data_IF_355907638843
#
_entry.id   IF_355907638843
#
_cell.length_a   1.000
_cell.length_b   1.000
_cell.length_c   1.000
_cell.angle_alpha   90.00
_cell.angle_beta   90.00
_cell.angle_gamma   90.00
#
_symmetry.space_group_name_H-M   'P 1'
#
loop_
_entity.id
_entity.type
_entity.pdbx_description
1 polymer ?
#
# COMPACT_ATOMS: atom_id res chain seq x y z
N UNK A 1 2.78 -25.44 37.36
CA UNK A 1 1.94 -25.02 36.31
C UNK A 1 2.66 -23.88 35.69
N UNK A 2 3.50 -23.93 34.61
CA UNK A 2 4.15 -23.15 33.75
C UNK A 2 3.00 -22.33 33.03
N UNK A 3 3.12 -21.57 33.34
CA UNK A 3 2.03 -20.49 32.45
C UNK A 3 2.16 -20.09 30.75
N UNK A 4 1.28 -21.20 29.94
CA UNK A 4 1.25 -21.40 28.75
C UNK A 4 0.72 -19.47 27.95
N UNK A 5 0.61 -19.13 28.55
CA UNK A 5 0.27 -17.23 28.16
C UNK A 5 1.64 -16.91 28.01
N UNK A 6 2.85 -16.93 28.17
CA UNK A 6 3.48 -16.58 28.22
C UNK A 6 4.36 -16.46 26.28
N UNK A 7 4.36 -18.30 26.70
CA UNK A 7 5.14 -18.84 25.85
C UNK A 7 4.31 -18.31 24.39
N UNK A 8 2.54 -18.19 24.60
CA UNK A 8 1.48 -18.48 23.75
C UNK A 8 1.75 -16.69 22.97
N UNK A 9 2.26 -16.13 23.92
CA UNK A 9 2.03 -14.52 23.90
C UNK A 9 3.57 -14.18 23.14
N UNK A 10 4.74 -14.80 23.62
CA UNK A 10 5.97 -14.51 22.57
C UNK A 10 5.81 -15.01 21.60
N UNK A 11 5.38 -16.15 21.29
CA UNK A 11 4.80 -17.10 19.86
C UNK A 11 4.09 -15.86 18.97
N UNK A 12 3.26 -15.61 19.80
CA UNK A 12 2.24 -14.80 18.73
C UNK A 12 3.13 -13.46 18.08
N UNK A 13 3.79 -12.72 19.14
CA UNK A 13 4.73 -11.39 18.64
C UNK A 13 6.16 -12.04 17.71
N UNK A 14 6.77 -13.01 17.42
CA UNK A 14 7.74 -13.74 16.82
C UNK A 14 6.81 -13.67 15.67
N UNK A 15 5.87 -14.46 15.41
CA UNK A 15 5.13 -14.79 14.81
C UNK A 15 4.21 -13.34 13.38
N UNK A 16 4.14 -12.34 14.13
CA UNK A 16 3.80 -11.39 13.89
C UNK A 16 4.90 -10.58 13.11
N UNK A 17 5.94 -10.60 13.64
CA UNK A 17 7.39 -10.12 12.94
C UNK A 17 7.86 -10.93 11.70
N UNK A 18 7.47 -11.96 11.85
CA UNK A 18 8.08 -12.89 10.45
C UNK A 18 7.14 -12.44 9.65
N UNK A 19 5.86 -12.94 9.88
CA UNK A 19 4.86 -12.33 9.06
C UNK A 19 4.79 -11.14 8.10
N UNK A 20 4.51 -10.10 8.98
CA UNK A 20 5.23 -8.31 8.17
C UNK A 20 6.63 -8.23 7.60
N UNK A 21 7.85 -8.99 8.12
CA UNK A 21 9.22 -8.99 7.25
C UNK A 21 8.87 -9.52 6.08
N UNK A 22 8.10 -10.88 6.15
CA UNK A 22 8.04 -11.74 4.76
C UNK A 22 7.42 -10.83 3.70
N UNK A 23 6.02 -10.40 4.39
CA UNK A 23 5.15 -9.08 3.40
C UNK A 23 6.53 -8.01 2.97
N UNK A 24 6.63 -7.35 3.46
CA UNK A 24 7.96 -6.37 3.15
C UNK A 24 9.13 -6.50 2.10
N UNK A 25 9.51 -7.57 2.44
CA UNK A 25 10.77 -8.22 1.47
C UNK A 25 10.15 -8.55 0.23
N UNK A 26 8.72 -9.00 0.30
CA UNK A 26 8.15 -9.52 -1.20
C UNK A 26 7.76 -8.50 -1.37
N UNK A 27 7.13 -7.78 -0.92
CA UNK A 27 6.67 -6.40 -1.83
C UNK A 27 8.08 -5.47 -2.39
N UNK A 28 8.98 -5.34 -1.32
CA UNK A 28 10.04 -4.39 -1.97
C UNK A 28 10.86 -5.22 -3.03
N UNK A 29 10.92 -6.49 -3.22
CA UNK A 29 10.98 -7.53 -4.65
C UNK A 29 10.38 -7.50 -5.46
N UNK A 30 9.23 -7.32 -5.37
CA UNK A 30 8.37 -7.36 -6.46
C UNK A 30 8.27 -5.88 -7.19
N UNK A 31 8.24 -4.74 -5.97
CA UNK A 31 8.27 -3.33 -6.44
C UNK A 31 9.82 -3.18 -7.36
N UNK A 32 10.65 -3.69 -7.07
CA UNK A 32 12.06 -3.64 -7.76
C UNK A 32 11.91 -3.94 -9.15
N UNK A 33 11.72 -5.44 -9.23
CA UNK A 33 11.21 -6.10 -10.39
C UNK A 33 10.20 -5.24 -11.51
N UNK A 34 9.03 -4.95 -10.83
CA UNK A 34 7.95 -4.84 -12.10
C UNK A 34 7.58 -3.40 -11.70
N UNK A 35 8.34 -2.29 -10.88
CA UNK A 35 8.05 -1.25 -10.67
C UNK A 35 6.28 -0.92 -10.20
N UNK A 36 5.90 0.38 -10.35
CA UNK A 36 4.18 0.81 -9.73
C UNK A 36 3.27 -0.65 -10.24
N UNK A 37 3.55 -1.33 -11.00
CA UNK A 37 2.84 -2.09 -11.99
C UNK A 37 2.62 -3.56 -10.91
N UNK A 38 3.52 -3.99 -10.24
CA UNK A 38 4.54 -4.96 -9.58
C UNK A 38 2.69 -5.71 -8.80
N UNK A 39 1.87 -5.00 -8.42
CA UNK A 39 -0.14 -5.53 -7.88
C UNK A 39 -0.47 -6.69 -8.68
N UNK A 40 -0.28 -6.19 -10.14
CA UNK A 40 -0.86 -6.50 -11.63
C UNK A 40 -0.10 -7.84 -11.68
N UNK A 41 0.76 -8.07 -10.91
CA UNK A 41 1.60 -9.09 -11.92
C UNK A 41 1.78 -10.48 -10.36
N UNK A 42 0.80 -10.54 -9.53
CA UNK A 42 0.81 -10.93 -8.86
C UNK A 42 -0.07 -12.27 -9.42
N UNK A 43 0.50 -13.65 -8.99
CA UNK A 43 -0.58 -14.69 -10.00
C UNK A 43 -1.87 -14.93 -9.36
N UNK A 44 -2.78 -15.39 -10.60
CA UNK A 44 -3.95 -14.85 -10.95
C UNK A 44 -5.14 -15.35 -9.88
N UNK A 45 -4.75 -16.40 -9.11
CA UNK A 45 -5.83 -16.43 -7.98
C UNK A 45 -5.47 -15.81 -6.43
N UNK A 46 -4.26 -15.32 -6.41
CA UNK A 46 -3.80 -14.45 -5.15
C UNK A 46 -4.38 -12.76 -5.70
N UNK A 47 -3.93 -12.57 -6.71
CA UNK A 47 -4.77 -11.15 -7.09
C UNK A 47 -5.82 -11.05 -7.21
N UNK A 48 -7.08 -12.14 -7.84
CA UNK A 48 -8.22 -11.88 -7.51
C UNK A 48 -8.76 -11.56 -5.46
N UNK A 49 -7.94 -12.53 -5.21
CA UNK A 49 -8.14 -12.66 -3.60
C UNK A 49 -7.95 -11.35 -2.99
N UNK A 50 -6.65 -10.75 -3.33
CA UNK A 50 -6.31 -9.26 -3.15
C UNK A 50 -7.36 -8.21 -3.56
N UNK A 51 -7.45 -7.77 -4.80
CA UNK A 51 -8.77 -7.47 -4.84
C UNK A 51 -9.95 -8.16 -4.14
N UNK A 52 -10.94 -8.96 -4.23
CA UNK A 52 -11.96 -9.21 -3.46
C UNK A 52 -11.55 -8.66 -2.12
N UNK A 53 -10.59 -9.14 -1.45
CA UNK A 53 -10.21 -8.18 0.38
C UNK A 53 -10.39 -7.24 0.18
N UNK A 54 -9.60 -6.14 -1.03
CA UNK A 54 -9.48 -4.79 -0.43
C UNK A 54 -11.10 -4.44 -0.93
N UNK A 55 -11.42 -4.96 -2.01
CA UNK A 55 -13.66 -4.19 -1.77
C UNK A 55 -14.20 -4.52 -0.84
N UNK A 56 -13.73 -5.73 -0.38
CA UNK A 56 -14.49 -6.01 1.38
C UNK A 56 -13.93 -4.99 2.54
N UNK A 57 -12.68 -4.28 2.16
CA UNK A 57 -11.82 -3.73 3.50
C UNK A 57 -13.08 -2.40 3.08
N UNK A 58 -13.23 -1.66 2.12
CA UNK A 58 -14.12 -0.77 1.91
C UNK A 58 -15.39 -0.32 2.28
N UNK A 59 -15.48 -1.58 2.63
CA UNK A 59 -16.79 -1.70 2.93
C UNK A 59 -17.03 -0.70 4.61
N UNK A 60 -17.90 0.17 4.27
CA UNK A 60 -17.99 1.63 5.24
C UNK A 60 -18.30 1.02 6.89
N UNK A 61 -18.56 -0.48 7.02
CA UNK A 61 -19.06 -1.08 8.04
C UNK A 61 -17.94 -1.55 9.05
N UNK A 62 -16.66 -1.47 8.73
CA UNK A 62 -15.68 -1.89 9.68
C UNK A 62 -14.17 -0.73 10.21
N UNK A 63 -14.39 0.21 9.35
CA UNK A 63 -13.11 1.24 10.16
C UNK A 63 -11.44 0.51 10.19
N UNK A 64 -11.17 -0.32 9.09
CA UNK A 64 -10.05 -1.05 9.53
C UNK A 64 -8.53 -0.02 8.77
N UNK A 65 -7.65 -0.48 9.53
CA UNK A 65 -6.57 0.48 8.99
C UNK A 65 -5.82 -0.31 7.93
N UNK A 66 -5.42 0.59 6.44
CA UNK A 66 -5.71 -0.10 5.01
C UNK A 66 -4.39 -1.05 5.28
N UNK A 67 -4.44 -2.16 5.56
CA UNK A 67 -3.48 -2.77 5.25
C UNK A 67 -2.57 -3.14 3.58
N UNK A 68 -1.38 -3.09 3.45
CA UNK A 68 -0.77 -3.11 2.42
C UNK A 68 -1.27 -4.64 1.47
N UNK A 69 -1.20 -4.57 -0.35
CA UNK A 69 -1.91 -5.84 -0.56
C UNK A 69 -1.71 -6.96 -0.19
N UNK A 70 -0.59 -6.95 0.34
CA UNK A 70 0.15 -8.56 0.69
C UNK A 70 -0.81 -8.98 2.07
N UNK A 71 -0.93 -8.56 2.66
CA UNK A 71 -1.86 -8.47 4.10
C UNK A 71 -3.18 -9.79 3.78
N UNK A 72 -3.56 -9.42 2.77
CA UNK A 72 -4.48 -10.25 2.89
C UNK A 72 -4.23 -11.73 2.05
N UNK A 73 -2.79 -11.79 2.27
CA UNK A 73 -2.56 -13.25 1.50
C UNK A 73 -2.71 -14.10 3.10
N UNK A 74 -2.72 -15.39 3.36
CA UNK A 74 -2.49 -16.04 4.22
C UNK A 74 -1.20 -16.49 4.18
N UNK A 75 -0.99 -17.03 5.32
CA UNK A 75 0.65 -17.54 5.41
C UNK A 75 1.05 -18.49 4.29
N UNK A 76 0.30 -19.53 4.14
CA UNK A 76 0.65 -20.34 2.89
C UNK A 76 0.68 -19.76 1.95
N UNK A 77 -0.09 -18.37 1.40
CA UNK A 77 -0.12 -17.89 -0.14
C UNK A 77 1.54 -16.82 -0.42
N UNK A 78 1.88 -16.48 1.30
CA UNK A 78 3.31 -16.08 1.00
C UNK A 78 4.09 -16.95 0.39
N UNK A 79 3.99 -18.34 1.34
CA UNK A 79 5.05 -19.24 0.80
C UNK A 79 4.66 -19.74 -0.95
N UNK A 80 3.97 -19.48 -1.15
CA UNK A 80 3.67 -19.73 -2.69
C UNK A 80 4.14 -18.73 -3.29
N UNK A 81 4.30 -17.61 -3.57
CA UNK A 81 5.23 -16.20 -3.49
C UNK A 81 6.28 -16.31 -3.45
N UNK A 82 6.95 -16.82 -2.37
CA UNK A 82 8.66 -17.33 -2.05
C UNK A 82 9.12 -18.33 -2.96
N UNK A 83 7.90 -19.14 -3.65
CA UNK A 83 8.70 -20.17 -4.32
C UNK A 83 8.83 -19.56 -6.08
N UNK A 84 8.25 -18.62 -5.90
CA UNK A 84 7.94 -18.02 -7.88
C UNK A 84 8.82 -16.77 -7.62
N UNK A 85 9.06 -16.80 -8.98
CA UNK A 85 9.80 -15.62 -9.45
C UNK A 85 9.14 -14.28 -9.49
N UNK A 86 9.33 -12.89 -8.82
CA UNK A 86 10.35 -12.65 -8.63
C UNK A 86 10.81 -13.07 -6.52
N UNK A 87 9.73 -13.08 -5.75
CA UNK A 87 9.84 -13.86 -4.75
C UNK A 87 10.75 -15.17 -4.26
N UNK A 88 11.69 -15.92 -5.23
CA UNK A 88 12.24 -16.79 -4.66
C UNK A 88 13.95 -16.01 -4.62
N UNK A 89 14.20 -14.67 -4.90
CA UNK A 89 15.03 -13.74 -4.67
C UNK A 89 14.82 -13.64 -2.97
N UNK A 90 13.85 -13.37 -2.47
CA UNK A 90 13.25 -13.01 -1.21
C UNK A 90 14.03 -14.51 -0.19
N UNK A 91 13.42 -16.05 -0.32
CA UNK A 91 14.00 -16.93 0.01
C UNK A 91 15.28 -17.12 -0.21
N UNK A 92 15.83 -16.58 -1.32
CA UNK A 92 17.29 -16.82 -1.34
C UNK A 92 18.30 -15.95 -0.22
N UNK A 93 17.91 -14.50 -0.31
CA UNK A 93 18.48 -13.53 0.74
C UNK A 93 18.17 -14.46 2.35
N UNK A 94 17.66 -14.60 2.80
CA UNK A 94 16.98 -15.02 3.94
C UNK A 94 17.23 -16.79 4.32
N UNK A 95 17.96 -17.41 3.30
CA UNK A 95 18.63 -18.92 3.41
C UNK A 95 18.22 -19.84 2.30
N UNK A 96 17.77 -19.16 1.15
CA UNK A 96 17.52 -20.31 0.21
C UNK A 96 15.97 -21.71 0.56
N UNK A 97 16.64 -22.49 0.11
CA UNK A 97 15.49 -23.91 0.62
C UNK A 97 15.44 -24.26 2.22
N UNK A 98 16.55 -23.77 3.14
CA UNK A 98 16.10 -23.90 4.07
C UNK A 98 15.35 -23.28 5.09
N UNK A 99 15.40 -21.90 4.71
CA UNK A 99 14.21 -21.15 5.25
C UNK A 99 12.74 -21.39 4.64
N UNK A 100 12.70 -21.89 3.40
CA UNK A 100 11.22 -22.29 2.86
C UNK A 100 10.72 -23.68 3.87
N UNK A 101 11.69 -24.60 4.49
CA UNK A 101 11.36 -25.53 4.97
C UNK A 101 11.10 -25.22 6.06
N UNK A 102 11.38 -24.13 6.68
CA UNK A 102 11.87 -23.60 8.57
C UNK A 102 10.50 -23.01 8.55
N UNK A 103 9.47 -22.21 7.12
CA UNK A 103 8.26 -21.47 7.20
C UNK A 103 7.30 -22.27 7.01
N UNK A 104 7.64 -23.55 6.50
CA UNK A 104 6.88 -24.69 6.33
C UNK A 104 5.98 -25.48 7.56
N UNK A 105 7.74 -25.62 8.65
CA UNK A 105 7.39 -26.29 10.01
C UNK A 105 6.62 -25.27 11.25
N UNK A 106 6.71 -24.05 10.63
CA UNK A 106 5.92 -23.07 11.85
C UNK A 106 4.83 -23.16 11.26
N UNK A 107 4.04 -23.81 10.04
CA UNK A 107 2.28 -23.62 9.94
C UNK A 107 1.67 -24.62 10.99
N UNK A 108 2.50 -25.30 11.80
CA UNK A 108 1.19 -26.18 12.59
C UNK A 108 1.68 -25.30 13.86
N UNK A 109 2.81 -24.84 14.50
CA UNK A 109 2.52 -23.95 15.76
C UNK A 109 2.03 -22.62 15.54
N UNK A 110 2.35 -22.36 14.66
CA UNK A 110 0.96 -20.84 13.61
C UNK A 110 -0.53 -20.75 13.73
N UNK A 111 -0.85 -22.46 13.39
CA UNK A 111 -2.52 -22.77 13.60
C UNK A 111 -2.89 -22.77 14.87
N UNK A 112 -2.18 -23.08 15.82
CA UNK A 112 -2.12 -23.31 17.20
C UNK A 112 -2.28 -21.35 18.18
N UNK A 113 -1.49 -21.09 17.56
CA UNK A 113 -1.00 -18.90 18.16
C UNK A 113 -2.95 -19.02 17.46
N UNK A 114 -3.19 -18.77 16.65
CA UNK A 114 -4.49 -18.09 15.33
C UNK A 114 -5.57 -18.77 15.96
N UNK A 115 -5.67 -19.95 16.80
CA UNK A 115 -6.77 -20.10 17.16
C UNK A 115 -6.90 -20.20 18.54
N UNK A 116 -5.92 -19.67 19.39
CA UNK A 116 -5.87 -19.45 20.84
C UNK A 116 -5.68 -20.89 21.68
N UNK A 117 -4.88 -21.44 21.09
CA UNK A 117 -4.75 -22.70 21.58
C UNK A 117 -2.76 -22.70 22.12
N UNK A 118 -2.94 -23.83 22.51
CA UNK A 118 -1.28 -23.60 23.42
C UNK A 118 -0.47 -24.12 22.60
N UNK A 119 0.83 -23.16 22.35
CA UNK A 119 1.55 -23.50 21.87
C UNK A 119 2.71 -24.42 22.41
N UNK A 120 3.74 -25.77 21.69
CA UNK A 120 4.09 -26.30 22.62
C UNK A 120 5.45 -25.74 22.57
N UNK A 121 6.76 -26.39 23.88
CA UNK A 121 7.56 -25.61 23.60
C UNK A 121 8.14 -26.03 22.67
N UNK A 122 8.64 -26.92 21.70
CA UNK A 122 8.95 -27.39 20.68
C UNK A 122 8.45 -26.39 19.55
N UNK A 123 7.26 -25.97 19.33
CA UNK A 123 7.02 -25.19 18.54
C UNK A 123 7.37 -23.81 18.90
N UNK A 124 7.45 -22.82 19.88
CA UNK A 124 8.23 -21.90 20.17
C UNK A 124 9.19 -21.97 19.97
N UNK A 125 10.20 -22.67 20.25
CA UNK A 125 11.39 -22.97 19.69
C UNK A 125 11.89 -22.57 18.34
N UNK A 126 10.93 -23.62 17.40
CA UNK A 126 10.80 -23.48 16.34
C UNK A 126 10.88 -22.29 15.49
N UNK A 127 9.41 -21.16 15.88
CA UNK A 127 9.38 -19.88 15.63
C UNK A 127 10.82 -19.35 16.05
N UNK A 128 11.39 -19.51 17.09
CA UNK A 128 12.43 -18.61 17.80
C UNK A 128 13.41 -18.81 16.56
N UNK A 129 14.00 -20.09 16.71
CA UNK A 129 14.87 -20.07 15.58
C UNK A 129 14.56 -19.47 13.85
N UNK A 130 13.54 -19.72 13.29
CA UNK A 130 13.49 -18.55 12.35
C UNK A 130 13.53 -17.23 12.44
N UNK A 131 12.68 -17.02 13.73
CA UNK A 131 13.03 -15.61 13.57
C UNK A 131 14.61 -15.08 13.59
N UNK A 132 15.14 -15.63 14.25
CA UNK A 132 16.86 -15.95 14.86
C UNK A 132 17.31 -15.58 13.34
N UNK A 133 17.27 -16.48 12.75
CA UNK A 133 18.20 -16.92 11.18
C UNK A 133 17.43 -15.53 10.29
N UNK A 134 16.12 -15.29 10.26
CA UNK A 134 15.84 -14.03 9.32
C UNK A 134 16.42 -12.76 10.03
N UNK A 135 16.62 -12.54 11.49
CA UNK A 135 17.52 -11.80 12.11
C UNK A 135 18.73 -11.57 11.56
N UNK A 136 19.62 -12.76 11.57
CA UNK A 136 20.81 -12.75 11.14
C UNK A 136 21.21 -12.87 9.33
N UNK A 137 20.13 -13.00 8.41
CA UNK A 137 20.25 -12.93 7.03
C UNK A 137 19.83 -11.08 6.53
N UNK A 138 18.87 -10.61 7.59
CA UNK A 138 19.03 -9.26 7.40
C UNK A 138 19.33 -8.60 8.09
N UNK A 139 20.22 -8.42 9.26
CA UNK A 139 20.91 -7.97 10.55
C UNK A 139 19.56 -7.13 11.25
N UNK A 140 19.92 -7.19 12.52
CA UNK A 140 19.08 -6.67 13.77
C UNK A 140 18.12 -5.41 13.65
N UNK A 141 18.96 -4.57 12.73
CA UNK A 141 18.88 -2.99 12.64
C UNK A 141 17.93 -2.79 10.87
N UNK A 142 17.96 -3.46 10.08
CA UNK A 142 17.64 -4.10 8.63
C UNK A 142 15.92 -4.59 8.99
N UNK A 143 15.92 -5.62 9.72
CA UNK A 143 14.82 -6.25 10.18
C UNK A 143 13.67 -5.35 11.34
N UNK A 144 14.20 -4.53 11.81
CA UNK A 144 13.66 -4.20 12.37
C UNK A 144 13.29 -2.31 11.81
N UNK A 145 13.93 -2.33 10.75
CA UNK A 145 13.72 -0.93 9.54
C UNK A 145 12.18 -1.48 8.81
N UNK A 146 12.25 -2.64 8.67
CA UNK A 146 11.53 -3.57 7.60
C UNK A 146 10.16 -3.83 9.21
N UNK A 147 9.92 -3.90 9.81
CA UNK A 147 8.63 -3.77 10.85
C UNK A 147 8.12 -2.42 11.71
N UNK A 148 9.41 -1.57 11.20
CA UNK A 148 8.66 -0.14 11.62
C UNK A 148 7.83 0.45 10.09
N UNK A 149 8.39 0.42 9.17
CA UNK A 149 8.14 0.72 7.42
C UNK A 149 6.78 -0.23 6.91
N UNK A 150 6.53 -0.68 8.09
CA UNK A 150 5.01 -1.20 7.00
C UNK A 150 4.22 -0.34 6.37
N UNK A 151 3.99 -1.90 5.21
CA UNK A 151 2.77 -1.11 4.03
C UNK A 151 1.27 -0.85 4.71
N UNK A 152 1.42 0.49 5.40
CA UNK A 152 -0.07 0.76 6.19
C UNK A 152 -0.52 2.16 4.85
N UNK A 153 -0.43 1.42 3.65
CA UNK A 153 -1.20 2.57 2.67
C UNK A 153 -0.91 3.86 2.49
N UNK A 154 -1.23 4.94 1.96
CA UNK A 154 -0.95 6.19 2.63
C UNK A 154 -2.23 6.97 3.66
N UNK A 155 -1.66 7.67 4.33
CA UNK A 155 -2.80 8.17 4.97
C UNK A 155 -3.25 9.77 4.40
N UNK A 156 -4.34 10.09 5.13
CA UNK A 156 -4.94 11.50 4.71
C UNK A 156 -4.05 12.31 4.79
N UNK A 157 -3.54 12.78 5.91
CA UNK A 157 -2.08 13.76 6.37
C UNK A 157 -1.28 13.81 5.26
N UNK A 158 -0.86 12.53 4.42
CA UNK A 158 0.18 12.54 3.65
C UNK A 158 -0.35 12.36 2.42
N UNK A 159 -1.33 12.26 1.51
CA UNK A 159 -1.95 12.71 0.76
C UNK A 159 -2.28 13.65 0.32
N UNK A 160 -3.52 14.66 1.13
CA UNK A 160 -3.63 15.80 0.83
C UNK A 160 -3.09 16.42 0.76
N UNK A 161 -1.76 16.88 1.34
CA UNK A 161 -0.90 18.52 1.17
C UNK A 161 -0.25 18.25 -0.45
N UNK A 162 -0.18 17.11 -0.68
CA UNK A 162 0.76 17.08 -1.81
C UNK A 162 -0.08 17.22 -2.80
N UNK A 163 -1.61 16.75 -3.21
CA UNK A 163 -2.74 16.79 -3.91
C UNK A 163 -3.29 18.44 -4.25
N UNK A 164 -3.34 19.14 -2.99
CA UNK A 164 -3.40 20.63 -2.73
C UNK A 164 -2.15 21.55 -3.51
N UNK A 165 -1.27 21.28 -3.17
CA UNK A 165 0.05 21.94 -3.46
C UNK A 165 -0.03 21.82 -5.17
N UNK A 166 0.05 20.51 -5.73
CA UNK A 166 0.07 20.42 -7.00
C UNK A 166 -1.45 20.92 -8.06
N UNK A 167 -2.65 20.90 -7.47
CA UNK A 167 -3.59 21.78 -7.34
C UNK A 167 -3.07 23.11 -7.37
N UNK A 168 -2.65 23.73 -6.64
CA UNK A 168 -2.23 25.35 -6.34
C UNK A 168 -1.27 25.56 -7.21
N UNK A 169 -0.34 24.57 -7.50
CA UNK A 169 0.19 25.23 -8.97
C UNK A 169 -0.04 25.08 -10.05
N UNK A 170 -1.18 24.52 -10.54
CA UNK A 170 -2.19 24.51 -11.79
C UNK A 170 -2.76 25.88 -11.54
N UNK A 171 -3.54 26.42 -10.90
CA UNK A 171 -4.15 27.37 -10.52
C UNK A 171 -3.57 28.70 -10.49
N UNK A 172 -1.87 28.89 -10.18
CA UNK A 172 -0.59 30.02 -10.52
C UNK A 172 -0.49 29.55 -11.42
N UNK A 173 -0.50 28.39 -12.37
CA UNK A 173 0.21 28.56 -13.86
C UNK A 173 -0.93 28.77 -15.02
N UNK A 174 -2.49 29.11 -14.52
CA UNK A 174 -3.16 28.77 -15.63
C UNK A 174 -3.07 30.27 -16.54
N UNK A 175 -2.80 31.56 -15.99
CA UNK A 175 -2.66 32.73 -16.90
C UNK A 175 -1.37 32.34 -17.62
N UNK A 176 -0.58 31.71 -17.76
CA UNK A 176 0.61 31.92 -18.75
C UNK A 176 0.10 30.18 -19.68
N UNK A 177 -0.68 29.85 -20.00
CA UNK A 177 -1.14 28.51 -20.78
C UNK A 177 -0.07 27.82 -20.63
N UNK A 178 0.54 26.98 -20.00
CA UNK A 178 1.55 26.15 -19.63
C UNK A 178 1.47 24.88 -20.97
N UNK A 179 1.84 24.37 -21.51
CA UNK A 179 2.10 23.35 -22.50
C UNK A 179 0.98 21.96 -21.77
N UNK A 180 1.76 21.81 -20.33
CA UNK A 180 0.98 20.97 -19.38
C UNK A 180 1.51 21.31 -18.09
N UNK A 181 0.50 20.98 -17.26
CA UNK A 181 1.10 20.72 -15.65
C UNK A 181 1.04 19.23 -15.25
N UNK A 182 2.02 19.45 -14.09
CA UNK A 182 2.48 18.25 -12.94
C UNK A 182 1.00 17.66 -12.40
N UNK A 183 0.84 16.46 -12.59
CA UNK A 183 0.30 15.40 -11.98
C UNK A 183 0.49 15.53 -10.75
N UNK A 184 -0.34 15.38 -9.28
CA UNK A 184 0.07 14.55 -8.21
C UNK A 184 0.50 13.18 -8.27
N UNK A 185 1.81 12.84 -8.29
CA UNK A 185 1.50 11.77 -8.46
C UNK A 185 1.21 10.62 -6.97
N UNK A 186 1.05 11.31 -6.17
CA UNK A 186 0.12 10.58 -4.94
C UNK A 186 -0.90 10.30 -5.23
N UNK A 187 -1.88 10.90 -6.15
CA UNK A 187 -3.32 10.87 -6.66
C UNK A 187 -3.32 9.49 -7.00
N UNK A 188 -3.22 8.60 -7.59
CA UNK A 188 -3.16 7.51 -8.00
C UNK A 188 -3.70 6.00 -6.15
N UNK A 189 -2.12 6.82 -5.91
CA UNK A 189 -2.19 6.04 -4.16
C UNK A 189 -3.16 6.32 -3.29
N UNK A 190 -3.41 7.34 -3.42
CA UNK A 190 -5.01 7.89 -2.82
C UNK A 190 -5.78 7.08 -3.02
N UNK A 191 -6.26 7.48 -4.09
CA UNK A 191 -7.53 6.98 -4.64
C UNK A 191 -7.75 5.60 -4.17
N UNK A 192 -6.25 5.12 -4.57
CA UNK A 192 -6.41 3.41 -3.88
C UNK A 192 -6.19 3.38 -2.67
N UNK A 193 -6.66 4.18 -1.44
CA UNK A 193 -7.12 3.70 -0.36
C UNK A 193 -8.43 4.20 -0.05
N UNK A 194 -8.79 3.32 1.65
CA UNK A 194 -9.93 3.27 1.94
C UNK A 194 -10.93 4.76 1.81
N UNK A 195 -10.28 5.59 2.86
CA UNK A 195 -10.79 6.74 3.00
C UNK A 195 -11.18 7.39 1.85
N UNK A 196 -10.74 7.49 0.34
CA UNK A 196 -11.08 7.83 -1.01
C UNK A 196 -12.30 6.76 -1.25
N UNK A 197 -12.75 5.81 -0.60
CA UNK A 197 -14.10 5.17 -1.05
C UNK A 197 -15.63 5.77 -1.11
N UNK A 198 -15.54 6.58 0.09
CA UNK A 198 -16.70 7.35 0.53
C UNK A 198 -16.25 9.13 0.89
N UNK A 199 -17.22 9.71 0.26
CA UNK A 199 -16.67 11.15 1.15
C UNK A 199 -16.77 11.33 2.38
N UNK A 200 -17.77 10.71 3.03
CA UNK A 200 -17.94 10.45 4.72
C UNK A 200 -16.64 10.01 5.37
N UNK A 201 -15.83 9.30 4.19
CA UNK A 201 -14.44 8.61 5.02
C UNK A 201 -13.27 9.52 4.50
N UNK A 202 -13.40 9.91 3.29
CA UNK A 202 -12.44 11.07 3.10
C UNK A 202 -12.52 12.12 3.76
N UNK A 203 -13.49 12.82 4.04
CA UNK A 203 -13.92 14.14 4.65
C UNK A 203 -13.69 15.07 3.54
N UNK A 204 -14.05 14.49 2.35
CA UNK A 204 -14.25 15.73 1.36
C UNK A 204 -15.19 14.89 0.18
N UNK A 205 -15.79 15.58 -0.66
CA UNK A 205 -16.10 15.42 -1.59
C UNK A 205 -15.11 15.31 -2.94
N UNK A 206 -15.38 13.43 -2.90
CA UNK A 206 -14.05 13.18 -3.52
C UNK A 206 -14.40 12.91 -5.23
N UNK A 207 -15.80 13.55 -5.41
CA UNK A 207 -16.41 13.48 -7.06
C UNK A 207 -15.93 15.11 -7.81
N UNK A 208 -15.86 15.94 -6.62
CA UNK A 208 -15.17 17.30 -6.86
C UNK A 208 -13.48 16.90 -7.46
N UNK A 209 -12.90 16.50 -6.47
CA UNK A 209 -11.96 16.03 -6.39
C UNK A 209 -11.03 14.95 -7.77
N UNK A 210 -11.88 14.08 -7.74
CA UNK A 210 -11.59 13.37 -9.29
C UNK A 210 -12.01 14.31 -10.74
N UNK A 211 -12.60 14.98 -10.76
CA UNK A 211 -13.28 15.70 -11.60
C UNK A 211 -12.05 17.21 -12.27
N UNK A 212 -11.56 17.43 -10.32
CA UNK A 212 -10.50 18.52 -11.21
C UNK A 212 -9.63 18.06 -11.63
N UNK A 213 -9.09 16.44 -11.23
CA UNK A 213 -7.29 15.75 -11.18
C UNK A 213 -7.66 15.42 -13.12
N UNK A 214 -9.20 15.09 -13.24
CA UNK A 214 -9.30 14.78 -15.00
C UNK A 214 -9.61 16.05 -15.82
N UNK A 215 -9.90 17.09 -15.24
CA UNK A 215 -9.45 18.15 -15.93
C UNK A 215 -8.33 18.07 -16.57
N UNK A 216 -7.41 18.66 -15.07
CA UNK A 216 -6.09 18.80 -15.69
C UNK A 216 -5.52 17.85 -16.34
N UNK A 217 -5.72 16.45 -17.02
CA UNK A 217 -5.38 15.45 -17.53
C UNK A 217 -5.77 15.90 -18.79
N UNK A 218 -7.35 16.30 -19.12
CA UNK A 218 -7.81 16.77 -20.43
C UNK A 218 -7.00 17.58 -21.02
N UNK A 219 -6.36 18.91 -20.02
CA UNK A 219 -5.87 19.92 -20.37
C UNK A 219 -4.67 19.78 -20.63
N UNK A 220 -3.70 18.73 -20.42
CA UNK A 220 -2.42 18.21 -20.65
C UNK A 220 -2.50 17.60 -21.82
N UNK A 221 -3.93 16.98 -22.51
CA UNK A 221 -4.12 16.42 -23.78
C UNK A 221 -4.23 16.95 -25.12
N UNK A 222 -4.53 18.54 -24.49
CA UNK A 222 -4.73 19.50 -26.08
C UNK A 222 -3.42 19.47 -26.97
N UNK A 223 -3.49 20.15 -27.80
CA UNK A 223 -2.27 20.11 -28.82
C UNK A 223 -1.13 21.40 -28.10
N UNK A 224 0.12 20.71 -28.71
CA UNK A 224 1.11 22.25 -27.92
C UNK A 224 1.86 21.97 -29.39
N UNK A 225 2.28 23.78 -29.71
CA UNK A 225 3.40 24.36 -30.36
C UNK A 225 2.20 25.95 -30.38
N UNK A 226 2.79 26.34 -31.88
CA UNK A 226 2.93 28.04 -32.03
C UNK A 226 1.20 27.89 -32.55
N UNK A 227 0.51 29.03 -32.04
CA UNK A 227 -1.22 29.09 -31.82
C UNK A 227 -1.69 27.82 -31.57
N UNK A 228 -1.30 27.33 -30.24
CA UNK A 228 -2.40 26.63 -29.56
C UNK A 228 -2.99 27.18 -28.39
N UNK A 229 -2.37 28.18 -28.36
CA UNK A 229 -3.24 29.19 -26.60
C UNK A 229 -4.12 29.64 -27.16
N UNK A 230 -4.74 30.22 -27.84
CA UNK A 230 -5.91 29.91 -28.26
C UNK A 230 -7.16 29.18 -27.60
N UNK A 231 -6.75 28.08 -28.35
CA UNK A 231 -6.98 26.57 -27.94
C UNK A 231 -7.37 26.21 -26.34
N UNK A 232 -6.54 26.78 -25.77
CA UNK A 232 -5.76 25.88 -24.21
C UNK A 232 -6.87 27.75 -23.47
N UNK A 233 -6.79 28.81 -23.58
CA UNK A 233 -7.55 30.08 -23.19
C UNK A 233 -8.82 29.47 -22.80
N UNK A 234 -9.70 29.27 -24.61
CA UNK A 234 -10.72 28.38 -24.65
C UNK A 234 -11.20 27.43 -24.14
N UNK A 235 -10.30 26.48 -24.06
CA UNK A 235 -10.40 24.95 -22.79
C UNK A 235 -10.80 25.70 -21.27
N UNK A 236 -10.00 26.53 -21.25
CA UNK A 236 -10.03 26.92 -19.34
C UNK A 236 -11.06 27.88 -19.25
N UNK A 237 -11.85 28.29 -19.83
CA UNK A 237 -13.00 29.55 -19.58
C UNK A 237 -14.15 28.73 -20.09
N UNK A 238 -14.56 27.78 -20.88
CA UNK A 238 -15.70 26.67 -21.41
C UNK A 238 -15.37 25.81 -20.39
N UNK A 239 -14.53 25.17 -19.53
CA UNK A 239 -14.76 24.69 -18.70
C UNK A 239 -14.69 24.50 -17.11
N UNK A 240 -14.89 26.42 -16.99
CA UNK A 240 -14.56 27.21 -15.57
C UNK A 240 -13.53 26.44 -15.10
N UNK A 241 -12.11 26.17 -15.67
CA UNK A 241 -11.07 24.98 -14.87
C UNK A 241 -10.86 25.98 -13.80
N UNK A 242 -10.58 27.35 -13.19
CA UNK A 242 -9.96 27.67 -12.28
C UNK A 242 -11.01 27.85 -11.22
N UNK A 243 -12.35 27.56 -11.24
CA UNK A 243 -13.64 27.46 -10.35
C UNK A 243 -13.02 25.93 -9.65
N UNK A 244 -13.11 25.03 -10.97
CA UNK A 244 -13.12 23.27 -10.35
C UNK A 244 -11.98 23.39 -9.25
N UNK A 245 -10.66 23.62 -10.12
CA UNK A 245 -9.78 23.23 -9.03
C UNK A 245 -9.70 24.14 -7.99
N UNK A 246 -10.05 25.20 -7.47
CA UNK A 246 -10.53 25.95 -6.49
C UNK A 246 -11.25 25.53 -5.32
N UNK A 247 -12.46 24.48 -6.14
CA UNK A 247 -13.30 23.60 -5.33
C UNK A 247 -12.76 22.52 -4.53
N UNK A 248 -11.93 21.47 -5.47
CA UNK A 248 -11.59 20.79 -5.33
C UNK A 248 -10.45 21.09 -4.06
N UNK A 249 -9.29 22.76 -4.28
CA UNK A 249 -8.42 22.23 -2.88
C UNK A 249 -9.17 22.56 -1.96
N UNK A 250 -10.51 23.58 -1.39
CA UNK A 250 -11.25 23.86 -0.78
C UNK A 250 -11.70 22.54 0.00
N UNK A 251 -11.66 21.09 -0.48
CA UNK A 251 -13.22 20.32 -0.16
C UNK A 251 -11.27 19.79 0.31
N UNK A 252 -9.93 19.17 -0.55
CA UNK A 252 -9.26 18.87 0.58
C UNK A 252 -8.75 19.31 1.59
N UNK A 253 -8.76 20.74 1.70
CA UNK A 253 -8.41 21.22 2.74
C UNK A 253 -9.13 21.74 3.89
N UNK A 254 -10.51 21.05 3.99
CA UNK A 254 -11.60 20.85 4.88
C UNK A 254 -11.29 19.51 6.03
N UNK A 255 -10.04 18.70 5.26
CA UNK A 255 -10.11 17.69 6.11
C UNK A 255 -8.87 17.95 7.37
N UNK A 256 -9.13 18.53 8.62
CA UNK A 256 -8.78 18.58 9.81
C UNK A 256 -8.08 17.25 10.02
N UNK A 257 -6.85 17.53 10.21
CA UNK A 257 -5.95 16.91 10.48
C UNK A 257 -5.72 16.49 12.16
#
# INVERSE_FOLDING_TARGET
MIPFEFDNVRAYELLLRIEISLRELLKSTYEDEYGKKWRSRLPGELLKKVKASQTEENRPQFGYARLGPLYYLTFGELLILLKQKPGSQVAMQLGGEVILKQLENILVPRNAVCHSRPVSTVGLQTIETLYAEMETALTRDGLTLLISETDTGISLDQACPDIVSALKCVVEGLPNLPASFIEPEVFETARAQYWWAEDSLAGFNRSVVEAAIELVRDYNSLPTGVGCAATRQGFIEQRDMKELIHNAIIELEQVRI
#
